data_IF_829981552099
#
_entry.id   IF_829981552099
#
_cell.length_a   1.000
_cell.length_b   1.000
_cell.length_c   1.000
_cell.angle_alpha   90.00
_cell.angle_beta   90.00
_cell.angle_gamma   90.00
#
_symmetry.space_group_name_H-M   'P 1'
#
loop_
_entity.id
_entity.type
_entity.pdbx_description
1 polymer ?
#
# COMPACT_ATOMS: atom_id res chain seq x y z
N UNK A 1 -48.52 -30.18 -0.70
CA UNK A 1 -47.47 -29.81 -1.41
C UNK A 1 -46.66 -29.23 -0.33
N UNK A 2 -45.89 -29.49 0.26
CA UNK A 2 -44.73 -27.89 0.77
C UNK A 2 -44.04 -27.56 0.04
N UNK A 3 -43.86 -26.08 -0.60
CA UNK A 3 -42.46 -26.06 -0.89
C UNK A 3 -41.90 -25.45 -0.08
N UNK A 4 -40.67 -25.93 -0.41
CA UNK A 4 -39.07 -25.74 0.37
C UNK A 4 -38.88 -24.29 0.03
N UNK A 5 -39.03 -23.01 0.57
CA UNK A 5 -38.23 -21.82 0.48
C UNK A 5 -37.16 -21.79 0.70
N UNK A 6 -35.83 -22.75 -0.39
CA UNK A 6 -34.64 -22.57 0.02
C UNK A 6 -34.49 -20.64 0.58
N UNK A 7 -34.43 -19.36 1.31
CA UNK A 7 -33.81 -18.90 1.61
C UNK A 7 -32.66 -18.62 0.83
N UNK A 8 -32.26 -18.24 0.24
CA UNK A 8 -30.87 -17.56 0.32
C UNK A 8 -30.44 -16.17 0.81
N UNK A 9 -29.57 -16.66 1.39
CA UNK A 9 -28.45 -15.88 2.91
C UNK A 9 -28.55 -14.74 2.16
N UNK A 10 -28.77 -13.57 1.25
CA UNK A 10 -28.43 -12.14 1.69
C UNK A 10 -27.58 -11.78 2.46
N UNK A 11 -26.31 -11.88 1.90
CA UNK A 11 -24.97 -11.74 2.35
C UNK A 11 -25.28 -9.77 2.34
N UNK A 12 -25.52 -9.94 4.07
CA UNK A 12 -25.57 -8.18 4.55
C UNK A 12 -23.71 -7.48 4.46
N UNK A 13 -23.92 -6.40 4.14
CA UNK A 13 -22.94 -5.82 4.16
C UNK A 13 -22.09 -6.12 5.44
N UNK A 14 -22.23 -6.04 6.31
CA UNK A 14 -22.13 -6.40 7.66
C UNK A 14 -21.55 -7.57 8.08
N UNK A 15 -21.33 -8.36 6.95
CA UNK A 15 -20.67 -9.65 7.11
C UNK A 15 -19.42 -9.65 6.01
N UNK A 16 -18.91 -8.44 5.64
CA UNK A 16 -18.12 -8.10 4.17
C UNK A 16 -16.87 -8.39 4.81
N UNK A 17 -16.17 -9.44 4.67
CA UNK A 17 -14.58 -9.46 5.73
C UNK A 17 -13.46 -8.21 4.87
N UNK A 18 -13.73 -8.07 3.76
CA UNK A 18 -12.83 -6.45 3.46
C UNK A 18 -13.55 -5.19 4.19
N UNK A 19 -14.40 -4.68 4.26
CA UNK A 19 -15.38 -4.20 5.23
C UNK A 19 -14.68 -4.24 6.89
N UNK A 20 -14.61 -5.40 7.54
CA UNK A 20 -14.99 -5.49 8.66
C UNK A 20 -12.82 -5.58 8.83
N UNK A 21 -12.41 -5.72 8.26
CA UNK A 21 -10.88 -5.69 8.07
C UNK A 21 -10.19 -4.49 7.58
N UNK A 22 -10.52 -3.46 7.27
CA UNK A 22 -10.92 -2.26 6.56
C UNK A 22 -9.95 -1.44 8.03
N UNK A 23 -8.57 -0.81 7.61
CA UNK A 23 -7.58 -0.20 8.30
C UNK A 23 -7.55 1.37 7.01
N UNK A 24 -8.05 2.36 7.74
CA UNK A 24 -7.81 3.69 7.00
C UNK A 24 -6.47 4.20 7.20
N UNK A 25 -6.04 4.91 6.21
CA UNK A 25 -4.95 5.86 6.38
C UNK A 25 -5.69 7.13 6.35
N UNK A 26 -3.77 7.86 7.21
CA UNK A 26 -4.55 9.52 7.43
C UNK A 26 -5.89 9.72 7.69
N UNK A 27 -5.78 9.15 8.84
CA UNK A 27 -7.36 9.89 9.81
C UNK A 27 -8.45 9.23 9.11
N UNK A 28 -8.73 8.67 7.80
CA UNK A 28 -9.87 8.49 6.86
C UNK A 28 -10.69 9.22 5.79
N UNK A 29 -9.86 10.40 6.25
CA UNK A 29 -10.29 11.55 5.28
C UNK A 29 -10.48 11.88 3.64
N UNK A 30 -8.80 10.72 3.68
CA UNK A 30 -8.94 10.33 1.84
C UNK A 30 -10.21 9.74 0.95
N UNK A 31 -11.13 10.33 -0.13
CA UNK A 31 -11.50 9.51 -0.58
C UNK A 31 -12.14 10.46 -2.26
N UNK A 32 -12.66 9.34 -3.09
CA UNK A 32 -12.72 10.12 -4.74
C UNK A 32 -13.73 11.48 -4.23
N UNK A 33 -12.88 12.63 -5.60
CA UNK A 33 -13.65 13.38 -5.98
C UNK A 33 -14.73 13.29 -6.45
N UNK A 34 -15.18 11.74 -6.78
CA UNK A 34 -16.73 11.98 -7.61
C UNK A 34 -17.67 11.66 -7.06
N UNK A 35 -18.61 12.04 -6.98
CA UNK A 35 -19.89 12.38 -6.16
C UNK A 35 -20.18 10.15 -5.93
N UNK A 36 -20.28 9.76 -6.98
CA UNK A 36 -20.43 8.09 -6.80
C UNK A 36 -19.19 7.58 -7.57
N UNK A 37 -18.10 7.70 -7.21
CA UNK A 37 -17.06 6.93 -8.05
C UNK A 37 -17.59 5.38 -8.11
N UNK A 38 -17.59 4.95 -9.39
CA UNK A 38 -17.87 3.59 -9.35
C UNK A 38 -15.85 2.86 -9.49
N UNK A 39 -15.40 1.84 -8.67
CA UNK A 39 -14.23 1.83 -8.27
C UNK A 39 -13.88 0.62 -9.29
N UNK A 40 -12.73 0.79 -9.66
CA UNK A 40 -12.55 -0.33 -10.78
C UNK A 40 -11.43 -1.34 -10.00
N UNK A 41 -11.44 -2.55 -10.08
CA UNK A 41 -10.93 -3.50 -8.89
C UNK A 41 -9.46 -4.45 -10.33
N UNK A 42 -8.99 -4.61 -10.05
CA UNK A 42 -7.55 -5.23 -10.20
C UNK A 42 -6.87 -6.37 -9.29
N UNK A 43 -6.23 -7.54 -10.35
CA UNK A 43 -5.57 -7.89 -9.38
C UNK A 43 -4.42 -7.74 -9.04
N UNK A 44 -3.89 -7.24 -8.14
CA UNK A 44 -2.27 -7.54 -7.95
C UNK A 44 -1.30 -8.36 -8.18
N UNK A 45 0.22 -7.92 -8.06
CA UNK A 45 0.86 -9.16 -8.25
C UNK A 45 2.23 -8.67 -7.48
N UNK A 46 2.82 -7.61 -7.29
CA UNK A 46 4.02 -7.34 -6.22
C UNK A 46 3.44 -5.81 -5.70
N UNK A 47 2.99 -5.96 -4.49
CA UNK A 47 2.75 -4.75 -3.78
C UNK A 47 3.14 -3.69 -3.19
N UNK A 48 4.55 -3.50 -3.43
CA UNK A 48 5.38 -2.25 -3.11
C UNK A 48 5.34 -1.76 -4.80
N UNK A 49 5.26 -2.63 -5.63
CA UNK A 49 5.58 -2.02 -7.34
C UNK A 49 4.13 -0.89 -7.67
N UNK A 50 3.07 -2.30 -7.08
CA UNK A 50 1.85 -1.55 -7.71
C UNK A 50 1.39 -0.62 -6.83
N UNK A 51 1.88 0.00 -5.63
CA UNK A 51 1.27 0.77 -4.59
C UNK A 51 2.12 2.15 -4.98
N UNK A 52 3.48 1.90 -5.76
CA UNK A 52 4.48 3.16 -6.26
C UNK A 52 3.47 3.70 -7.90
N UNK A 53 3.46 2.19 -8.65
CA UNK A 53 2.58 2.92 -9.80
C UNK A 53 1.62 3.66 -9.53
N UNK A 54 0.30 3.25 -8.70
CA UNK A 54 -0.50 3.65 -8.28
C UNK A 54 -0.43 4.95 -7.65
N UNK A 55 0.55 5.67 -6.74
CA UNK A 55 1.17 6.73 -6.02
C UNK A 55 1.47 7.75 -7.59
N UNK A 56 2.29 7.33 -8.59
CA UNK A 56 3.06 7.79 -9.68
C UNK A 56 1.88 7.99 -10.95
N UNK A 57 0.71 7.29 -11.04
CA UNK A 57 -0.24 7.66 -11.20
C UNK A 57 -1.89 8.45 -10.73
N UNK A 58 -0.55 9.29 -9.34
CA UNK A 58 -1.99 10.66 -8.91
C UNK A 58 -2.95 9.42 -8.14
N UNK A 59 -3.29 8.45 -7.64
CA UNK A 59 -3.95 8.00 -6.55
C UNK A 59 -3.39 7.48 -5.25
N UNK A 60 -3.64 8.25 -4.10
CA UNK A 60 -3.54 8.07 -2.90
C UNK A 60 -3.95 6.71 -2.60
N UNK A 61 -3.44 6.34 -1.36
CA UNK A 61 -3.82 5.04 -0.43
C UNK A 61 -4.74 5.67 0.66
N UNK A 62 -5.88 5.21 0.42
CA UNK A 62 -7.10 5.72 1.30
C UNK A 62 -6.66 4.44 2.33
N UNK A 63 -6.39 3.61 2.38
CA UNK A 63 -6.12 2.44 3.38
C UNK A 63 -6.59 0.95 2.95
N UNK A 64 -6.50 -0.22 3.74
CA UNK A 64 -5.84 -1.11 3.11
C UNK A 64 -7.47 -2.62 4.13
N UNK A 65 -7.40 -3.64 3.49
CA UNK A 65 -8.15 -4.89 4.21
C UNK A 65 -7.15 -6.14 4.33
N UNK A 66 -7.18 -6.70 5.45
CA UNK A 66 -6.31 -7.79 5.46
C UNK A 66 -6.82 -8.87 5.76
N UNK A 67 -7.34 -10.22 5.37
CA UNK A 67 -7.57 -11.43 6.33
C UNK A 67 -7.12 -12.38 5.46
N UNK A 68 -7.33 -13.41 6.76
CA UNK A 68 -7.41 -14.89 5.99
C UNK A 68 -8.57 -16.10 5.86
N UNK A 69 -9.54 -16.42 5.10
CA UNK A 69 -10.67 -16.97 4.61
C UNK A 69 -10.77 -18.32 3.40
N UNK A 70 -11.69 -18.95 3.61
CA UNK A 70 -11.82 -19.81 2.41
C UNK A 70 -12.07 -18.77 1.20
N UNK A 71 -12.67 -18.89 0.38
CA UNK A 71 -13.17 -18.86 -0.82
C UNK A 71 -14.00 -17.55 -0.82
N UNK A 72 -13.52 -15.75 -0.91
CA UNK A 72 -13.95 -14.57 -0.98
C UNK A 72 -14.16 -14.11 -2.22
N UNK A 73 -15.82 -13.70 -2.63
CA UNK A 73 -16.09 -13.13 -3.75
C UNK A 73 -15.33 -12.12 -3.96
N UNK A 74 -14.57 -11.57 -5.47
CA UNK A 74 -13.93 -10.16 -5.46
C UNK A 74 -14.95 -8.88 -5.34
N UNK A 75 -15.96 -9.31 -5.57
CA UNK A 75 -17.38 -8.20 -6.02
C UNK A 75 -17.50 -7.30 -4.48
N UNK A 76 -17.21 -8.87 -3.61
CA UNK A 76 -16.98 -7.69 -1.79
C UNK A 76 -16.29 -6.62 -1.87
N UNK A 77 -14.87 -6.47 -2.15
CA UNK A 77 -14.19 -5.80 -2.48
C UNK A 77 -14.80 -3.91 -3.08
N UNK A 78 -15.36 -4.20 -4.30
CA UNK A 78 -16.04 -3.31 -4.78
C UNK A 78 -17.45 -2.86 -3.98
N UNK A 79 -18.30 -3.77 -3.77
CA UNK A 79 -18.85 -3.25 -2.23
C UNK A 79 -18.51 -2.84 -1.22
N UNK A 80 -17.49 -2.99 -0.70
CA UNK A 80 -16.56 -2.01 0.46
C UNK A 80 -16.07 -0.40 -0.43
N UNK A 81 -15.41 -0.95 -1.38
CA UNK A 81 -14.98 0.37 -1.91
C UNK A 81 -16.18 1.25 -2.54
N UNK A 82 -17.20 0.81 -2.96
CA UNK A 82 -17.65 2.29 -3.06
C UNK A 82 -18.36 3.10 -1.68
N UNK A 83 -18.65 1.73 -0.11
CA UNK A 83 -18.45 2.78 0.51
C UNK A 83 -18.32 4.10 0.76
N UNK A 84 -17.01 3.37 0.89
CA UNK A 84 -15.57 4.44 1.32
C UNK A 84 -15.38 5.52 0.08
N UNK A 85 -15.92 5.44 -1.18
CA UNK A 85 -15.61 6.00 -2.36
C UNK A 85 -14.75 6.12 -2.60
N UNK A 86 -13.64 4.60 -2.97
CA UNK A 86 -12.45 4.36 -3.71
C UNK A 86 -12.89 4.04 -5.16
N UNK A 87 -11.81 5.10 -5.73
CA UNK A 87 -11.37 4.98 -7.36
C UNK A 87 -11.42 3.78 -7.51
N UNK A 88 -10.17 3.01 -7.01
CA UNK A 88 -9.45 1.95 -7.47
C UNK A 88 -8.86 1.06 -6.41
N UNK A 89 -8.95 -0.36 -6.92
CA UNK A 89 -8.66 -1.38 -5.73
C UNK A 89 -7.44 -2.09 -6.73
N UNK A 90 -6.92 -2.80 -5.67
CA UNK A 90 -5.94 -3.86 -5.91
C UNK A 90 -5.80 -4.98 -5.08
N UNK A 91 -6.26 -6.38 -5.20
CA UNK A 91 -6.63 -7.03 -4.56
C UNK A 91 -5.33 -8.34 -4.58
N UNK A 92 -4.65 -8.94 -3.68
CA UNK A 92 -4.00 -9.96 -3.53
C UNK A 92 -4.84 -10.87 -3.10
N UNK A 93 -4.49 -12.55 -3.70
CA UNK A 93 -4.86 -13.62 -3.01
C UNK A 93 -3.56 -14.70 -2.90
N UNK A 94 -3.53 -15.32 -1.84
CA UNK A 94 -2.18 -15.88 -1.70
C UNK A 94 -3.05 -17.58 -0.88
N UNK A 95 -2.27 -18.35 -1.43
CA UNK A 95 -3.02 -19.70 -0.80
C UNK A 95 -2.38 -19.54 0.76
N UNK A 96 -3.11 -19.40 1.98
CA UNK A 96 -2.32 -19.84 3.22
C UNK A 96 -1.91 -21.11 3.10
N UNK A 97 -0.94 -21.38 3.77
CA UNK A 97 -0.40 -22.42 4.17
C UNK A 97 -1.49 -23.46 4.79
N UNK A 98 -2.58 -24.84 4.38
CA UNK A 98 -2.63 -25.75 4.64
C UNK A 98 -2.33 -27.29 4.93
N UNK A 99 -3.23 -28.18 6.10
CA UNK A 99 -2.30 -29.64 6.10
C UNK A 99 -2.92 -30.10 4.49
N UNK A 100 -1.77 -30.18 3.79
CA UNK A 100 -2.08 -31.49 2.92
C UNK A 100 -2.17 -32.74 2.66
N UNK A 101 -2.75 -33.37 1.80
CA UNK A 101 -3.06 -35.59 2.11
C UNK A 101 -1.18 -35.74 2.09
N UNK A 102 -0.35 -34.73 1.06
CA UNK A 102 1.07 -35.17 1.41
C UNK A 102 1.54 -35.09 3.36
N UNK A 103 1.43 -34.01 3.57
CA UNK A 103 1.76 -33.62 5.00
C UNK A 103 0.92 -34.72 5.89
N UNK A 104 -0.85 -34.54 5.74
CA UNK A 104 -1.14 -36.08 6.50
C UNK A 104 -0.69 -37.20 6.46
N UNK A 105 -0.43 -37.69 5.34
CA UNK A 105 0.31 -38.96 5.35
C UNK A 105 2.15 -39.33 6.04
N UNK A 106 2.33 -38.08 5.80
CA UNK A 106 3.65 -37.36 6.87
C UNK A 106 3.77 -37.75 8.68
N UNK A 107 2.37 -37.20 9.03
CA UNK A 107 2.03 -37.25 10.44
C UNK A 107 1.43 -38.74 10.62
N UNK A 108 0.98 -39.32 9.58
CA UNK A 108 0.19 -40.82 9.76
C UNK A 108 1.61 -41.67 9.85
N UNK A 109 2.91 -41.49 9.26
CA UNK A 109 4.03 -42.14 9.20
C UNK A 109 5.16 -42.07 10.53
N UNK A 110 4.60 -40.70 10.98
CA UNK A 110 5.33 -40.22 12.25
C UNK A 110 4.93 -40.67 13.93
N UNK A 111 3.23 -40.47 14.05
CA UNK A 111 2.63 -41.05 14.59
C UNK A 111 2.88 -42.62 14.83
N UNK A 112 2.63 -43.43 13.79
CA UNK A 112 2.77 -44.82 13.50
C UNK A 112 4.16 -45.42 14.14
N UNK A 113 5.30 -44.23 14.28
CA UNK A 113 6.55 -44.50 14.85
C UNK A 113 7.28 -44.46 15.92
N UNK A 114 5.79 -43.01 16.67
CA UNK A 114 5.77 -43.04 17.81
C UNK A 114 4.83 -43.97 18.93
N UNK A 115 3.81 -44.62 17.92
CA UNK A 115 3.25 -45.47 18.79
C UNK A 115 1.67 -44.69 18.84
N UNK A 116 1.40 -43.60 18.95
CA UNK A 116 0.12 -43.03 18.97
C UNK A 116 -0.76 -43.34 17.97
N UNK A 117 -2.16 -43.55 18.34
CA UNK A 117 -3.19 -43.76 17.49
C UNK A 117 -3.77 -42.28 16.81
N UNK A 118 -4.02 -42.46 16.12
CA UNK A 118 -5.14 -40.77 15.43
C UNK A 118 -6.44 -40.99 15.02
N UNK A 119 -6.82 -39.77 15.27
CA UNK A 119 -8.58 -40.35 15.62
C UNK A 119 -9.37 -39.59 14.45
N UNK A 120 -10.18 -39.70 13.98
CA UNK A 120 -10.99 -38.72 12.89
C UNK A 120 -10.65 -37.10 12.85
N UNK A 121 -10.76 -36.49 14.22
CA UNK A 121 -10.78 -35.43 14.37
C UNK A 121 -9.07 -35.07 13.67
N UNK A 122 -8.15 -35.72 13.83
CA UNK A 122 -6.63 -35.34 13.27
C UNK A 122 -6.56 -36.22 12.23
N UNK A 123 -7.44 -36.44 11.40
CA UNK A 123 -7.61 -36.89 10.19
C UNK A 123 -8.55 -35.98 9.20
N UNK A 124 -9.35 -34.72 9.29
CA UNK A 124 -9.80 -33.67 8.90
C UNK A 124 -8.97 -32.80 8.22
N UNK A 125 -9.00 -32.69 7.03
CA UNK A 125 -8.34 -31.75 6.09
C UNK A 125 -9.03 -30.71 6.57
N UNK A 126 -8.17 -29.09 7.06
CA UNK A 126 -8.96 -27.99 7.14
C UNK A 126 -8.95 -27.78 5.51
N UNK A 127 -10.44 -26.78 5.65
CA UNK A 127 -10.76 -25.90 4.56
C UNK A 127 -9.17 -25.25 3.43
N UNK A 128 -9.47 -25.50 2.03
CA UNK A 128 -8.48 -24.71 1.62
C UNK A 128 -8.61 -22.96 1.94
N UNK A 129 -7.80 -22.22 2.79
CA UNK A 129 -7.87 -21.01 3.46
C UNK A 129 -6.59 -19.77 2.28
N UNK A 130 -7.43 -19.03 1.77
CA UNK A 130 -6.22 -17.82 2.11
C UNK A 130 -6.32 -17.03 2.33
N UNK A 131 -5.16 -15.93 2.08
CA UNK A 131 -4.65 -14.37 2.79
C UNK A 131 -5.14 -13.65 1.67
N UNK A 132 -6.47 -12.52 2.14
CA UNK A 132 -6.67 -11.73 1.02
C UNK A 132 -5.63 -10.47 1.37
N UNK A 133 -5.38 -9.70 0.94
CA UNK A 133 -4.55 -8.29 1.05
C UNK A 133 -5.51 -7.33 -0.11
N UNK A 134 -6.17 -6.01 0.06
CA UNK A 134 -6.35 -5.51 -0.74
C UNK A 134 -6.44 -3.92 -0.25
N UNK A 135 -5.57 -3.27 -1.77
CA UNK A 135 -5.54 -1.60 -1.06
C UNK A 135 -6.52 -0.53 -1.98
N UNK A 136 -7.32 0.32 -1.62
CA UNK A 136 -8.67 1.27 -1.24
C UNK A 136 -7.23 2.56 -1.94
N UNK A 137 -7.63 3.10 -3.04
CA UNK A 137 -7.06 4.26 -3.41
C UNK A 137 -8.11 5.41 -4.26
N UNK A 138 -8.44 6.66 -3.83
CA UNK A 138 -8.72 7.47 -4.36
C UNK A 138 -7.80 8.48 -5.33
N UNK A 139 -8.51 8.93 -6.59
CA UNK A 139 -7.80 9.80 -7.42
C UNK A 139 -7.70 11.17 -6.87
N UNK A 140 -6.71 11.83 -6.93
CA UNK A 140 -6.22 12.72 -6.32
C UNK A 140 -6.13 13.98 -7.70
N UNK A 141 -6.81 15.25 -7.71
CA UNK A 141 -6.21 16.54 -8.39
C UNK A 141 -4.59 16.26 -8.74
N UNK A 142 -3.66 16.77 -9.57
CA UNK A 142 -2.67 16.45 -9.70
C UNK A 142 -1.96 17.79 -8.58
N UNK A 143 -1.17 17.08 -7.62
CA UNK A 143 -0.31 18.35 -6.55
C UNK A 143 0.59 19.33 -8.20
N UNK A 144 1.00 20.54 -7.55
CA UNK A 144 2.07 21.40 -8.24
C UNK A 144 3.10 20.76 -8.35
N UNK A 145 3.63 20.02 -7.23
CA UNK A 145 4.66 19.89 -7.91
C UNK A 145 4.90 18.22 -8.27
N UNK A 146 3.84 17.59 -7.63
CA UNK A 146 3.99 16.24 -8.26
C UNK A 146 4.71 14.77 -7.87
N UNK A 147 5.00 15.26 -6.46
CA UNK A 147 5.68 14.44 -5.50
C UNK A 147 5.21 13.77 -4.43
N UNK A 148 5.33 12.38 -4.37
CA UNK A 148 5.46 12.02 -2.63
C UNK A 148 6.40 11.94 -1.79
N UNK A 149 6.15 12.22 -0.90
CA UNK A 149 7.57 12.09 0.03
C UNK A 149 7.46 10.95 1.24
N UNK A 150 8.57 11.39 2.09
CA UNK A 150 8.53 10.13 3.53
C UNK A 150 9.56 11.62 4.54
N UNK A 151 9.46 12.05 5.18
CA UNK A 151 10.79 11.73 6.22
C UNK A 151 11.53 11.40 6.37
N UNK A 152 12.75 12.00 6.72
CA UNK A 152 13.63 10.58 6.84
C UNK A 152 14.17 11.02 8.15
N UNK A 153 14.12 10.21 9.02
CA UNK A 153 14.08 9.63 10.69
C UNK A 153 15.60 8.97 10.29
N UNK A 154 16.57 9.67 11.22
CA UNK A 154 18.01 9.02 11.22
C UNK A 154 17.69 7.87 12.16
N UNK A 155 18.62 6.71 11.34
CA UNK A 155 18.21 5.35 12.67
C UNK A 155 19.60 5.77 13.59
N UNK A 156 19.04 6.02 14.67
CA UNK A 156 20.20 5.53 15.83
C UNK A 156 20.98 4.62 15.43
N UNK A 157 22.06 4.24 15.41
CA UNK A 157 23.53 3.75 15.43
C UNK A 157 22.63 2.01 16.29
N UNK A 158 22.35 1.07 15.78
CA UNK A 158 22.12 -0.13 16.72
C UNK A 158 23.24 -1.13 15.52
N UNK A 159 24.29 -0.99 16.65
CA UNK A 159 25.58 -1.99 16.40
C UNK A 159 26.25 -2.13 15.68
N UNK A 160 27.50 -2.26 15.11
CA UNK A 160 28.45 -3.10 14.81
C UNK A 160 29.36 -3.10 13.83
N UNK A 161 30.69 -2.50 13.96
CA UNK A 161 31.95 -3.00 13.60
C UNK A 161 32.46 -2.11 11.94
N UNK A 162 32.98 -1.48 11.91
CA UNK A 162 34.27 -1.48 11.39
C UNK A 162 34.39 -0.31 9.93
N UNK A 163 34.91 0.71 10.27
CA UNK A 163 35.82 1.85 9.49
C UNK A 163 34.79 1.87 7.64
N UNK A 164 34.03 2.61 7.97
CA UNK A 164 34.17 3.60 6.52
C UNK A 164 33.31 4.98 7.15
N UNK A 165 33.96 6.17 6.93
CA UNK A 165 34.06 7.01 6.96
C UNK A 165 32.36 7.71 6.79
N UNK A 166 31.67 7.36 7.51
CA UNK A 166 30.40 7.56 7.77
C UNK A 166 29.79 9.17 7.56
N UNK A 167 29.81 10.03 6.39
CA UNK A 167 28.99 10.80 6.40
C UNK A 167 27.69 10.76 7.60
N UNK A 168 27.35 11.56 8.49
CA UNK A 168 26.11 11.65 9.30
C UNK A 168 25.51 11.68 8.43
N UNK A 169 24.43 10.60 8.24
CA UNK A 169 23.64 10.28 7.52
C UNK A 169 22.31 11.76 7.52
N UNK A 170 22.56 12.77 6.81
CA UNK A 170 22.33 13.82 6.98
C UNK A 170 20.17 13.87 7.61
N UNK A 171 19.64 14.21 8.05
CA UNK A 171 18.46 14.36 9.08
C UNK A 171 17.68 14.59 8.10
N UNK A 172 18.27 15.65 7.48
CA UNK A 172 17.52 16.93 6.60
C UNK A 172 16.83 16.80 5.61
N UNK A 173 15.98 17.23 5.01
CA UNK A 173 15.06 17.09 3.90
C UNK A 173 14.29 15.91 3.46
N UNK A 174 13.69 15.96 2.96
CA UNK A 174 12.19 14.61 2.68
C UNK A 174 12.64 13.69 1.72
N UNK A 175 12.67 12.45 1.56
CA UNK A 175 12.31 11.43 0.48
C UNK A 175 11.48 11.12 -0.40
N UNK A 176 11.71 11.41 -1.62
CA UNK A 176 10.51 10.92 -2.67
C UNK A 176 10.89 9.89 -2.61
N UNK A 177 9.12 9.25 -2.59
CA UNK A 177 8.88 8.01 -2.73
C UNK A 177 8.18 7.82 -4.31
N UNK A 178 7.71 8.70 -4.99
CA UNK A 178 6.73 8.63 -6.20
C UNK A 178 7.14 9.82 -6.66
N UNK A 179 7.00 9.63 -8.09
CA UNK A 179 7.31 11.18 -9.21
C UNK A 179 5.79 10.82 -10.10
N UNK A 180 4.86 11.74 -9.73
CA UNK A 180 3.63 11.45 -10.63
C UNK A 180 4.06 12.05 -12.19
N UNK A 181 3.57 10.97 -12.89
CA UNK A 181 3.49 11.30 -14.34
C UNK A 181 2.67 12.12 -14.83
N UNK A 182 3.50 13.13 -15.91
CA UNK A 182 3.13 14.42 -16.69
C UNK A 182 3.63 15.13 -15.46
N UNK A 183 3.71 15.29 -14.39
CA UNK A 183 3.93 16.74 -13.18
C UNK A 183 5.26 17.57 -13.73
N UNK A 184 4.93 18.60 -12.80
CA UNK A 184 6.40 19.14 -12.90
C UNK A 184 7.58 19.01 -12.46
N UNK A 185 7.58 17.77 -11.73
CA UNK A 185 8.50 17.07 -11.04
C UNK A 185 9.44 16.42 -11.84
N UNK A 186 8.43 15.87 -12.43
CA UNK A 186 9.36 14.38 -14.02
C UNK A 186 9.47 15.25 -14.76
N UNK A 187 9.01 16.42 -15.18
CA UNK A 187 9.32 17.20 -16.36
C UNK A 187 10.90 18.07 -15.52
N UNK A 188 10.78 18.23 -14.62
CA UNK A 188 12.55 18.43 -13.74
C UNK A 188 13.30 17.46 -13.74
N UNK A 189 13.06 16.18 -13.70
CA UNK A 189 13.97 15.12 -14.05
C UNK A 189 14.09 14.52 -13.04
N UNK A 190 13.23 14.71 -11.56
CA UNK A 190 13.51 14.46 -10.00
C UNK A 190 13.05 13.30 -10.20
N UNK A 191 13.58 11.99 -9.54
CA UNK A 191 13.15 10.92 -9.80
C UNK A 191 12.90 10.14 -8.17
N UNK A 192 12.53 9.37 -8.20
CA UNK A 192 12.16 8.45 -6.83
C UNK A 192 13.80 7.71 -6.27
N UNK A 193 13.51 8.33 -4.85
CA UNK A 193 14.82 8.37 -4.25
C UNK A 193 15.90 9.24 -4.04
N UNK A 194 15.40 10.16 -4.91
CA UNK A 194 16.34 11.61 -4.72
C UNK A 194 15.56 12.42 -2.68
N UNK A 195 16.51 12.25 -2.42
CA UNK A 195 16.09 13.21 -0.96
C UNK A 195 16.72 14.69 -1.52
N UNK A 196 15.20 15.42 -1.40
CA UNK A 196 15.17 16.91 -1.79
C UNK A 196 15.06 17.79 -0.30
N UNK A 197 16.37 18.57 -0.33
CA UNK A 197 17.14 19.19 0.71
C UNK A 197 16.10 20.62 0.81
N UNK A 198 16.09 21.53 -0.31
CA UNK A 198 15.46 22.67 -0.30
C UNK A 198 14.59 22.97 -1.48
N UNK A 199 14.03 24.02 -1.41
CA UNK A 199 12.99 24.70 -2.31
C UNK A 199 13.68 26.05 -2.84
N UNK A 200 14.22 26.55 -3.71
CA UNK A 200 15.28 27.45 -3.70
C UNK A 200 16.58 27.80 -2.25
N UNK A 201 16.05 28.80 -1.96
CA UNK A 201 17.28 28.70 -0.15
C UNK A 201 16.43 28.53 0.78
N UNK A 202 14.86 27.73 0.64
CA UNK A 202 14.05 27.27 2.06
C UNK A 202 14.26 26.07 2.20
N UNK A 203 14.47 25.46 3.27
CA UNK A 203 14.80 24.30 3.87
C UNK A 203 13.40 23.50 3.41
N UNK A 204 13.63 22.29 3.29
CA UNK A 204 12.14 20.75 3.05
C UNK A 204 12.14 19.84 4.28
N UNK A 205 11.81 20.05 5.52
CA UNK A 205 12.18 19.48 6.14
C UNK A 205 11.48 17.76 6.77
N UNK A 206 9.88 18.30 6.19
CA UNK A 206 9.04 17.25 6.00
C UNK A 206 8.19 17.78 4.91
N UNK A 207 6.77 16.60 4.68
CA UNK A 207 5.49 16.71 3.95
C UNK A 207 4.79 18.04 3.72
N UNK A 208 4.47 18.93 4.97
CA UNK A 208 3.59 20.08 5.40
C UNK A 208 4.26 21.41 4.77
N UNK A 209 5.72 21.47 5.50
CA UNK A 209 6.86 22.18 5.02
C UNK A 209 6.98 22.32 2.93
N UNK A 210 7.19 21.62 2.66
CA UNK A 210 7.13 21.43 0.99
C UNK A 210 5.59 21.29 0.37
N UNK A 211 4.47 20.87 0.91
CA UNK A 211 3.33 21.30 0.62
C UNK A 211 2.86 23.31 0.58
N UNK A 212 3.77 23.88 1.84
CA UNK A 212 3.68 25.16 1.69
C UNK A 212 4.52 25.71 0.84
N UNK A 213 5.78 25.30 1.01
CA UNK A 213 6.22 26.05 -0.25
C UNK A 213 6.36 25.76 -1.43
N UNK A 214 5.66 24.74 -2.10
CA UNK A 214 4.96 24.44 -3.51
C UNK A 214 4.03 25.38 -3.84
N UNK A 215 3.11 26.12 -2.49
CA UNK A 215 1.89 26.83 -2.99
C UNK A 215 2.49 28.05 -2.76
N UNK A 216 3.38 28.30 -1.88
CA UNK A 216 4.18 30.00 -2.10
C UNK A 216 4.35 29.96 -3.71
N UNK A 217 5.14 29.18 -3.92
CA UNK A 217 5.87 29.21 -5.27
C UNK A 217 5.28 28.99 -6.69
N UNK A 218 3.62 28.50 -6.17
CA UNK A 218 2.81 28.46 -7.65
C UNK A 218 2.87 29.43 -8.80
N UNK A 219 3.08 29.04 -9.81
CA UNK A 219 3.50 29.43 -11.15
C UNK A 219 4.80 30.08 -11.70
N UNK A 220 5.53 29.99 -10.28
CA UNK A 220 7.03 30.39 -10.40
C UNK A 220 7.94 29.10 -10.80
N UNK A 221 9.37 29.69 -12.01
CA UNK A 221 10.43 28.74 -11.55
C UNK A 221 10.69 28.51 -10.45
N UNK A 222 11.30 27.41 -10.05
CA UNK A 222 11.80 27.48 -8.90
C UNK A 222 12.82 26.68 -9.00
N UNK A 223 14.21 26.92 -8.28
CA UNK A 223 15.19 25.66 -8.35
C UNK A 223 15.45 24.72 -6.78
N UNK A 224 14.98 23.29 -7.57
CA UNK A 224 15.38 22.36 -6.43
C UNK A 224 17.06 21.74 -5.82
N UNK A 225 17.39 22.03 -5.09
CA UNK A 225 18.49 20.92 -4.24
C UNK A 225 17.96 19.29 -3.45
N UNK A 226 18.81 18.83 -3.99
CA UNK A 226 18.71 17.41 -3.72
C UNK A 226 20.03 16.74 -3.53
N UNK A 227 19.71 15.12 -3.21
CA UNK A 227 20.89 14.42 -3.35
C UNK A 227 20.42 13.64 -3.98
N UNK A 228 20.90 12.80 -4.95
CA UNK A 228 20.76 11.80 -5.55
C UNK A 228 22.31 10.71 -5.16
N UNK A 229 21.91 9.41 -4.38
CA UNK A 229 22.80 8.58 -4.64
C UNK A 229 23.96 9.16 -3.66
N UNK A 230 23.56 9.79 -2.44
CA UNK A 230 24.69 11.11 -1.93
C UNK A 230 25.56 11.90 -2.82
N UNK A 231 24.88 11.93 -3.64
CA UNK A 231 25.74 13.05 -4.74
C UNK A 231 24.69 14.01 -4.60
N UNK A 232 25.43 15.53 -4.79
CA UNK A 232 24.50 16.85 -4.68
C UNK A 232 23.89 16.91 -6.26
N UNK A 233 23.11 17.33 -6.19
CA UNK A 233 21.73 17.65 -7.55
C UNK A 233 21.36 18.50 -7.85
N UNK A 234 21.17 19.43 -8.57
CA UNK A 234 20.38 21.09 -8.36
C UNK A 234 19.21 20.85 -9.92
N UNK A 235 18.20 21.04 -9.72
CA UNK A 235 16.79 20.75 -10.90
C UNK A 235 16.28 22.32 -10.62
N UNK A 236 15.68 22.37 -11.68
CA UNK A 236 14.65 23.35 -11.85
C UNK A 236 13.22 23.27 -12.41
N UNK A 237 11.89 23.35 -11.79
CA UNK A 237 11.08 22.43 -11.70
C UNK A 237 10.17 24.34 -12.20
N UNK A 238 9.09 24.25 -12.90
CA UNK A 238 8.13 25.43 -13.02
C UNK A 238 6.57 24.84 -12.49
N UNK A 239 6.36 25.60 -11.47
CA UNK A 239 5.47 25.50 -10.39
C UNK A 239 4.28 25.85 -11.01
#
# INVERSE_FOLDING_TARGET
MAATLLTSRAIRAEDNPYAINYQAQNQGNLHSMQANPEPQIFSGTRRDEDNINMLENGYDLMGISSFEAEVVPAEQAIIHGRTIKADSILVYVKKAGNTTPASKMEMIKEASRKGKALTEKDMAVDPTKYRYYATYWAKLPPPVLGVHVIKLVPRSSATESGNKETRPASSDGVRVIAVIHGSAAEKAGLLRGDQLLSINQEKVQDAAELSNLVRKYRGKLIQLQLERQNEPVQLEAQL
#
